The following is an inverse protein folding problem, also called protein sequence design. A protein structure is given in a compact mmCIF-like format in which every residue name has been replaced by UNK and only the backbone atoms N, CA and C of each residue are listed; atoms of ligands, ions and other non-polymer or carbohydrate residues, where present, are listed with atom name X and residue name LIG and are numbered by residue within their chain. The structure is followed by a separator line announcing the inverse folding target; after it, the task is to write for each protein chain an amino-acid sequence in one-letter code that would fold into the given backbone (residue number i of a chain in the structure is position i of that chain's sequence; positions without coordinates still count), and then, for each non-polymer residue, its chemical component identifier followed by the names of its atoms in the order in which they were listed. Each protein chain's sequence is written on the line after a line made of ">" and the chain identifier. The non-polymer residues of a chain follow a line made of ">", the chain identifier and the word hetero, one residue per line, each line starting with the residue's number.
data_IF_162595548955
#
_entry.id   IF_162595548955
#
_cell.length_a   1.000
_cell.length_b   1.000
_cell.length_c   1.000
_cell.angle_alpha   90.00
_cell.angle_beta   90.00
_cell.angle_gamma   90.00
#
_symmetry.space_group_name_H-M   'P 1'
#
loop_
_entity.id
_entity.type
_entity.pdbx_description
1 polymer ?
#
# COMPACT_ATOMS: atom_id res chain seq x y z
N UNK A 1 -12.15 -0.66 4.50
CA UNK A 1 -12.47 -1.14 5.61
C UNK A 1 -10.96 -1.15 6.61
N UNK A 2 -10.93 -1.18 7.72
CA UNK A 2 -10.64 -1.27 9.00
C UNK A 2 -10.63 -2.51 10.14
N UNK A 3 -9.53 -2.53 10.79
CA UNK A 3 -10.21 -3.63 12.76
C UNK A 3 -9.88 -2.22 13.24
N UNK A 4 -11.04 -2.55 14.38
CA UNK A 4 -11.19 -1.28 15.28
C UNK A 4 -11.70 -2.39 16.49
N UNK A 5 -10.75 -2.54 17.32
CA UNK A 5 -10.71 -3.38 18.65
C UNK A 5 -11.56 -4.77 18.31
N UNK A 6 -11.09 -5.30 17.64
CA UNK A 6 -11.60 -7.07 16.87
C UNK A 6 -12.83 -6.43 15.82
N UNK A 7 -13.02 -5.37 15.55
CA UNK A 7 -14.70 -5.52 14.76
C UNK A 7 -14.23 -4.79 13.83
N UNK A 8 -14.42 -5.84 12.37
CA UNK A 8 -14.63 -5.17 11.41
C UNK A 8 -15.56 -3.97 10.39
N UNK A 9 -14.90 -2.60 10.97
CA UNK A 9 -15.41 -1.24 9.90
C UNK A 9 -15.52 -1.19 8.97
N UNK A 10 -16.84 -1.48 8.35
CA UNK A 10 -16.72 -1.26 6.46
C UNK A 10 -17.46 -0.30 6.72
N UNK A 11 -17.17 0.64 4.89
CA UNK A 11 -17.48 2.55 4.82
C UNK A 11 -17.59 2.20 3.28
N UNK A 12 -17.60 3.53 2.48
CA UNK A 12 -17.47 3.31 1.23
C UNK A 12 -15.59 3.68 1.04
N UNK A 13 -15.31 2.78 0.08
CA UNK A 13 -13.82 3.32 -0.31
C UNK A 13 -13.89 4.54 -1.01
N UNK A 14 -13.31 5.44 -0.94
CA UNK A 14 -12.75 6.69 -1.78
C UNK A 14 -11.69 6.35 -2.53
N UNK A 15 -11.27 6.44 -3.70
CA UNK A 15 -10.08 6.27 -4.43
C UNK A 15 -8.67 7.28 -3.37
N UNK A 16 -8.06 6.25 -3.25
CA UNK A 16 -6.47 6.85 -3.05
C UNK A 16 -5.21 7.53 -3.72
N UNK A 17 -5.69 8.47 -4.50
CA UNK A 17 -4.95 9.12 -5.38
C UNK A 17 -3.92 9.96 -4.88
N UNK A 18 -3.62 9.80 -3.48
CA UNK A 18 -2.26 10.64 -2.88
C UNK A 18 -2.31 9.75 -1.34
N UNK A 19 -0.89 10.19 -0.88
CA UNK A 19 -0.76 9.49 0.19
C UNK A 19 0.15 10.34 1.00
N UNK A 20 0.21 10.15 2.47
CA UNK A 20 0.97 11.15 3.18
C UNK A 20 1.65 10.51 4.16
N UNK A 21 3.26 10.56 4.77
CA UNK A 21 3.47 10.17 5.99
C UNK A 21 4.16 12.01 6.66
N UNK A 22 3.65 11.99 7.36
CA UNK A 22 4.46 13.50 8.41
C UNK A 22 5.75 12.50 9.53
N UNK A 23 6.50 13.46 9.20
CA UNK A 23 7.75 13.54 10.13
C UNK A 23 7.76 14.72 11.05
N UNK A 24 8.97 14.41 12.08
CA UNK A 24 8.84 16.05 12.72
C UNK A 24 10.14 16.84 11.61
N UNK A 25 10.72 16.43 10.53
CA UNK A 25 10.90 17.83 9.61
C UNK A 25 10.37 18.13 8.79
N UNK A 26 8.79 17.61 8.50
CA UNK A 26 8.20 17.29 7.19
C UNK A 26 7.40 17.05 7.01
N UNK A 27 7.20 16.64 5.87
CA UNK A 27 5.59 15.81 4.91
C UNK A 27 5.82 15.52 3.96
N UNK A 28 6.04 13.72 3.46
CA UNK A 28 6.40 12.66 2.38
C UNK A 28 4.87 12.92 1.76
N UNK A 29 4.55 13.46 0.50
CA UNK A 29 3.41 13.44 -0.42
C UNK A 29 3.64 12.27 -1.60
N UNK A 30 3.03 11.36 -1.56
CA UNK A 30 2.63 10.87 -2.70
C UNK A 30 1.93 10.94 -3.58
N UNK A 31 1.62 11.17 -4.59
CA UNK A 31 0.07 11.23 -6.03
C UNK A 31 0.62 9.87 -6.78
N UNK A 32 -0.74 9.18 -6.96
CA UNK A 32 -1.18 8.41 -7.97
C UNK A 32 -2.17 9.31 -8.83
N UNK A 33 -1.59 9.14 -10.23
CA UNK A 33 -2.50 9.86 -11.58
C UNK A 33 -2.57 8.45 -12.43
N UNK A 34 -1.90 7.43 -12.27
CA UNK A 34 -2.45 6.02 -12.86
C UNK A 34 -1.43 6.33 -14.35
N UNK A 35 -2.26 6.06 -15.55
CA UNK A 35 -1.27 6.39 -16.96
C UNK A 35 -1.06 7.96 -17.06
N UNK A 36 -1.03 8.74 -16.16
CA UNK A 36 -0.79 10.18 -16.22
C UNK A 36 0.76 10.31 -15.64
N UNK A 37 1.12 9.15 -14.74
CA UNK A 37 2.40 9.37 -13.51
C UNK A 37 1.67 9.80 -12.39
N UNK A 38 2.93 9.81 -11.55
CA UNK A 38 2.40 10.53 -10.25
C UNK A 38 4.17 10.96 -9.67
N UNK A 39 4.10 11.41 -8.60
CA UNK A 39 5.24 11.98 -7.86
C UNK A 39 5.30 12.02 -6.41
N UNK A 40 6.55 11.74 -5.96
CA UNK A 40 6.93 11.68 -4.51
C UNK A 40 7.42 13.16 -4.18
N UNK A 41 6.93 13.77 -3.34
CA UNK A 41 7.71 15.40 -2.92
C UNK A 41 7.75 15.00 -1.71
N UNK A 42 9.08 16.28 -0.89
CA UNK A 42 8.69 16.32 0.34
C UNK A 42 9.01 17.86 0.81
N UNK A 43 7.66 18.30 1.91
CA UNK A 43 7.38 19.82 2.26
C UNK A 43 7.92 19.59 3.60
N UNK A 44 8.69 20.34 3.64
CA UNK A 44 9.56 20.72 5.17
C UNK A 44 9.07 21.65 6.06
N UNK A 45 9.08 21.44 7.27
CA UNK A 45 7.78 21.92 8.19
C UNK A 45 8.64 23.39 8.70
N UNK A 46 10.05 23.32 8.10
CA UNK A 46 10.40 24.90 8.26
C UNK A 46 10.08 25.79 7.60
N UNK A 47 9.94 27.21 7.84
CA UNK A 47 9.05 28.17 7.00
C UNK A 47 10.08 28.33 5.80
N UNK A 48 10.43 27.35 4.96
CA UNK A 48 10.98 27.45 3.39
C UNK A 48 9.75 26.67 2.43
N UNK A 49 10.25 27.28 1.10
CA UNK A 49 8.52 27.75 0.45
C UNK A 49 8.76 26.65 -0.71
N UNK A 50 9.17 25.77 -1.22
CA UNK A 50 8.79 24.83 -2.08
C UNK A 50 8.78 23.62 -1.49
N UNK A 51 7.98 22.49 -2.35
CA UNK A 51 8.67 20.93 -2.48
C UNK A 51 9.64 20.53 -2.96
N UNK A 52 10.30 19.36 -1.97
CA UNK A 52 11.63 18.69 -2.66
C UNK A 52 11.30 17.37 -3.55
N UNK A 53 11.67 17.83 -4.84
CA UNK A 53 10.80 16.43 -5.58
C UNK A 53 11.81 15.39 -5.39
N UNK A 54 11.82 13.82 -5.27
CA UNK A 54 12.35 13.02 -5.10
C UNK A 54 12.20 11.83 -5.69
N UNK A 55 11.11 11.96 -6.74
CA UNK A 55 11.04 10.71 -7.36
C UNK A 55 9.48 10.94 -8.45
N UNK A 56 9.66 10.96 -9.76
CA UNK A 56 8.44 10.19 -10.27
C UNK A 56 7.86 8.83 -10.57
N UNK A 57 6.72 8.72 -10.81
CA UNK A 57 6.06 7.23 -10.44
C UNK A 57 4.56 7.38 -9.92
N UNK A 58 3.88 6.41 -9.89
CA UNK A 58 2.38 6.35 -8.55
C UNK A 58 3.02 5.85 -7.57
N UNK A 59 2.57 7.07 -6.80
CA UNK A 59 3.00 6.67 -5.10
C UNK A 59 2.16 6.12 -4.76
N UNK A 60 1.40 4.41 -4.39
CA UNK A 60 0.84 4.01 -3.66
C UNK A 60 0.28 4.16 -2.15
N UNK A 61 1.53 4.08 -1.26
CA UNK A 61 1.69 3.79 0.15
C UNK A 61 2.96 4.72 0.38
N UNK A 62 3.21 5.25 1.40
CA UNK A 62 4.13 5.95 2.33
C UNK A 62 4.05 5.62 3.51
N UNK A 63 5.56 5.07 4.06
CA UNK A 63 4.95 4.33 5.54
C UNK A 63 6.79 4.41 6.18
N UNK A 64 6.45 3.98 7.46
CA UNK A 64 7.81 4.28 8.75
C UNK A 64 7.72 2.57 9.04
N UNK A 65 9.05 2.34 8.74
CA UNK A 65 9.52 0.85 9.30
C UNK A 65 11.43 1.24 9.88
N UNK A 66 11.34 0.76 11.07
CA UNK A 66 12.88 0.64 11.61
C UNK A 66 13.06 1.47 11.56
N UNK A 67 12.97 2.96 11.51
CA UNK A 67 13.27 4.13 11.73
C UNK A 67 13.57 4.89 10.15
N UNK A 68 13.26 4.41 9.29
CA UNK A 68 13.38 4.38 7.64
C UNK A 68 12.16 4.74 7.22
N UNK A 69 12.33 5.77 5.99
CA UNK A 69 10.86 5.43 5.35
C UNK A 69 11.01 4.97 4.50
N UNK A 70 9.93 4.65 4.14
CA UNK A 70 9.77 3.46 2.37
C UNK A 70 8.39 4.12 2.03
N UNK A 71 8.76 3.54 0.39
CA UNK A 71 6.83 4.17 -0.35
C UNK A 71 7.42 2.54 -1.23
N UNK A 72 5.95 2.68 -1.42
CA UNK A 72 5.12 1.31 -2.65
C UNK A 72 4.61 2.59 -3.64
N UNK A 73 5.28 1.55 -5.48
CA UNK A 73 4.57 2.84 -6.26
C UNK A 73 4.18 1.06 -6.74
N UNK A 74 3.06 1.21 -7.52
CA UNK A 74 2.23 0.10 -7.84
C UNK A 74 1.32 1.19 -9.14
N UNK A 75 1.24 -0.03 -10.36
CA UNK A 75 0.12 0.59 -11.70
C UNK A 75 -0.26 -0.81 -12.18
N UNK A 76 -2.00 -1.04 -12.67
CA UNK A 76 -2.60 -1.92 -12.99
C UNK A 76 -3.05 -1.20 -14.21
N UNK A 77 -2.19 -1.38 -15.53
CA UNK A 77 -2.91 -1.21 -16.23
C UNK A 77 -3.04 -1.90 -17.48
N UNK A 78 -4.07 -2.33 -18.21
CA UNK A 78 -4.20 -3.45 -19.68
C UNK A 78 -2.72 -4.54 -19.22
N UNK A 79 -1.39 -4.38 -19.97
CA UNK A 79 -0.79 -5.44 -19.79
C UNK A 79 0.25 -5.01 -18.47
N UNK A 80 0.19 -4.08 -18.25
CA UNK A 80 1.21 -3.86 -17.20
C UNK A 80 0.49 -4.21 -15.64
N UNK A 81 0.80 -4.72 -14.74
CA UNK A 81 0.70 -4.86 -13.47
C UNK A 81 1.60 -5.33 -12.66
N UNK A 82 2.53 -3.72 -12.01
CA UNK A 82 3.73 -3.95 -11.94
C UNK A 82 3.81 -3.19 -10.46
N UNK A 83 4.69 -3.37 -9.85
CA UNK A 83 4.95 -2.31 -8.22
C UNK A 83 6.53 -2.49 -7.93
N UNK A 84 6.83 -1.70 -7.25
CA UNK A 84 8.06 -1.57 -6.00
C UNK A 84 8.35 -1.18 -5.11
N UNK A 85 9.18 -1.63 -3.77
CA UNK A 85 9.13 -1.30 -2.58
C UNK A 85 10.51 -0.09 -2.83
N UNK A 86 10.49 0.52 -1.99
CA UNK A 86 11.72 1.16 -2.09
C UNK A 86 11.73 2.19 -0.76
N UNK A 87 13.62 2.50 -0.53
CA UNK A 87 13.32 2.92 1.00
C UNK A 87 13.99 4.59 0.43
N UNK A 88 13.41 5.55 1.30
CA UNK A 88 14.03 7.25 0.97
C UNK A 88 15.62 7.30 1.89
N UNK A 89 16.47 7.38 1.02
CA UNK A 89 18.18 7.80 1.57
C UNK A 89 18.15 9.32 2.08
N UNK A 90 19.17 10.03 2.37
CA UNK A 90 19.21 10.78 2.74
C UNK A 90 18.29 11.89 3.32
N UNK A 91 18.80 13.22 3.74
CA UNK A 91 17.80 14.43 4.07
C UNK A 91 17.60 15.40 2.62
N UNK A 92 16.51 16.15 3.44
CA UNK A 92 16.72 17.41 2.75
C UNK A 92 17.54 18.67 2.45
N UNK A 93 17.86 19.24 1.34
CA UNK A 93 17.08 18.63 0.07
C UNK A 93 17.48 17.62 -0.74
N UNK A 94 18.36 17.16 -0.39
CA UNK A 94 19.00 15.89 -1.36
C UNK A 94 19.07 14.37 -0.80
N UNK A 95 17.91 14.36 -0.94
CA UNK A 95 17.18 13.19 -0.80
C UNK A 95 17.56 12.11 -1.87
N UNK A 96 17.46 10.81 -1.86
CA UNK A 96 17.69 9.69 -2.92
C UNK A 96 17.08 8.60 -2.20
N UNK A 97 16.87 7.52 -3.25
CA UNK A 97 16.14 6.15 -3.00
C UNK A 97 16.86 5.36 -3.24
N UNK A 98 16.86 4.23 -2.83
CA UNK A 98 17.44 2.58 -3.13
C UNK A 98 15.93 1.59 -3.21
N UNK A 99 16.07 1.04 -4.68
CA UNK A 99 14.86 -0.13 -4.78
C UNK A 99 15.10 -1.28 -3.47
N UNK A 100 14.68 -1.96 -3.04
CA UNK A 100 14.52 -3.09 -2.45
C UNK A 100 14.20 -4.39 -2.93
N UNK A 101 12.51 -3.97 -3.26
CA UNK A 101 12.23 -5.18 -4.36
C UNK A 101 11.28 -4.87 -5.61
N UNK A 102 10.79 -5.50 -6.31
CA UNK A 102 9.58 -5.54 -7.35
C UNK A 102 8.71 -6.30 -7.17
N UNK A 103 7.48 -6.26 -7.43
CA UNK A 103 6.28 -7.33 -7.23
C UNK A 103 5.73 -7.54 -8.41
N UNK A 104 5.70 -8.56 -8.78
CA UNK A 104 4.92 -9.23 -10.21
C UNK A 104 3.57 -9.10 -10.52
N UNK A 105 3.15 -7.94 -9.36
CA UNK A 105 1.97 -8.09 -9.18
C UNK A 105 1.04 -6.82 -8.59
N UNK A 106 0.27 -5.83 -9.08
CA UNK A 106 0.09 -4.77 -8.61
C UNK A 106 -0.36 -4.17 -7.17
N UNK A 107 0.57 -3.42 -6.25
CA UNK A 107 -0.31 -3.09 -4.91
C UNK A 107 -1.30 -2.24 -5.23
N UNK A 108 -2.31 -2.64 -4.36
CA UNK A 108 -4.06 -2.72 -4.76
C UNK A 108 -4.19 -1.09 -3.28
N UNK A 109 -3.99 -2.28 -2.87
CA UNK A 109 -4.67 -1.65 -0.96
C UNK A 109 -3.57 -2.23 0.02
N UNK A 110 -3.45 -1.41 1.51
CA UNK A 110 -2.37 -1.44 2.20
C UNK A 110 -3.07 -1.90 3.76
N UNK A 111 -2.22 -2.00 4.52
CA UNK A 111 -2.52 -1.89 6.12
C UNK A 111 -0.88 -2.03 6.69
N UNK A 112 -0.38 -1.18 7.22
CA UNK A 112 0.82 -1.17 8.27
C UNK A 112 0.41 -1.42 9.18
N UNK A 113 0.92 -2.35 10.07
CA UNK A 113 0.95 -3.03 11.68
C UNK A 113 2.61 -2.88 11.90
N UNK A 114 2.93 -2.59 12.74
CA UNK A 114 4.31 -2.40 13.17
C UNK A 114 5.46 -2.20 12.17
N UNK A 115 6.26 -2.92 12.21
CA UNK A 115 7.00 -3.41 10.54
C UNK A 115 6.60 -3.78 9.75
N UNK A 116 5.26 -4.33 9.40
CA UNK A 116 4.55 -5.29 8.86
C UNK A 116 3.58 -4.87 7.74
N UNK A 117 4.02 -4.81 6.28
CA UNK A 117 3.03 -4.13 5.47
C UNK A 117 2.08 -5.52 4.85
N UNK A 118 1.09 -5.34 4.66
CA UNK A 118 -0.25 -5.90 4.55
C UNK A 118 -0.48 -5.84 3.14
N UNK A 119 -0.28 -6.29 1.83
CA UNK A 119 -0.60 -5.28 0.66
C UNK A 119 -1.82 -6.40 -0.20
N UNK A 120 -2.71 -6.14 -0.59
CA UNK A 120 -3.86 -6.80 -1.11
C UNK A 120 -3.42 -5.80 -2.48
N UNK A 121 -2.78 -7.19 -3.20
CA UNK A 121 -2.30 -7.24 -4.81
C UNK A 121 -3.76 -7.17 -6.06
N UNK A 122 -3.81 -6.70 -7.24
CA UNK A 122 -4.40 -6.92 -8.42
C UNK A 122 -5.08 -8.77 -8.59
N UNK A 123 -3.66 -9.55 -8.48
CA UNK A 123 -4.23 -10.91 -8.56
C UNK A 123 -3.87 -11.67 -7.13
N UNK A 124 -3.14 -11.27 -6.03
CA UNK A 124 -2.79 -11.95 -4.80
C UNK A 124 -3.34 -10.90 -3.65
N UNK A 125 -2.29 -11.39 -2.91
CA UNK A 125 -2.16 -11.11 -1.72
C UNK A 125 -0.53 -11.13 -0.42
N UNK A 126 0.10 -10.27 -0.47
CA UNK A 126 1.18 -10.36 -0.11
C UNK A 126 1.79 -9.85 1.08
N UNK A 127 2.91 -10.30 2.46
CA UNK A 127 2.70 -9.77 3.28
C UNK A 127 4.69 -8.90 3.47
N UNK A 128 4.63 -7.90 3.59
CA UNK A 128 6.37 -7.69 3.69
C UNK A 128 6.35 -7.92 5.38
N UNK A 129 7.21 -8.61 5.62
CA UNK A 129 7.45 -9.39 6.94
C UNK A 129 8.90 -8.74 7.38
N UNK A 130 9.23 -7.62 7.73
CA UNK A 130 10.12 -6.59 8.53
C UNK A 130 10.93 -6.87 6.52
N UNK A 131 10.53 -6.13 5.73
CA UNK A 131 10.54 -6.12 4.32
C UNK A 131 11.08 -7.06 3.80
N UNK A 132 10.86 -8.35 4.09
CA UNK A 132 11.25 -9.67 3.48
C UNK A 132 9.78 -9.69 2.52
N UNK A 133 9.83 -10.21 1.48
CA UNK A 133 8.61 -10.35 0.18
C UNK A 133 8.15 -11.98 0.82
N UNK A 134 6.63 -12.06 1.53
CA UNK A 134 5.92 -13.05 1.80
C UNK A 134 4.86 -13.11 0.79
N UNK A 135 4.94 -13.78 -0.07
CA UNK A 135 3.85 -14.20 -1.09
C UNK A 135 2.87 -14.99 -0.63
N UNK A 136 1.72 -15.21 -0.17
CA UNK A 136 0.44 -15.35 0.58
C UNK A 136 -0.48 -16.30 -0.54
N UNK A 137 -0.65 -15.40 -1.35
CA UNK A 137 -1.68 -16.21 -2.31
C UNK A 137 -1.73 -15.78 -3.74
N UNK A 138 -1.41 -16.02 -4.79
CA UNK A 138 -1.34 -16.02 -6.28
C UNK A 138 -2.44 -16.04 -6.95
N UNK A 139 -3.07 -15.66 -7.98
CA UNK A 139 -4.21 -16.04 -8.88
C UNK A 139 -5.44 -16.28 -8.36
N UNK A 140 -5.70 -15.34 -7.86
CA UNK A 140 -7.17 -14.89 -6.78
C UNK A 140 -8.59 -14.53 -7.65
N UNK A 141 -9.40 -15.11 -7.27
CA UNK A 141 -10.84 -14.54 -8.16
C UNK A 141 -10.49 -12.96 -8.32
N UNK A 142 -10.09 -12.35 -7.38
CA UNK A 142 -10.96 -10.98 -6.70
C UNK A 142 -10.24 -9.96 -8.14
N UNK A 143 -9.37 -10.39 -9.49
CA UNK A 143 -8.62 -9.70 -10.21
C UNK A 143 -9.56 -8.52 -10.85
N UNK A 144 -11.24 -8.71 -11.10
CA UNK A 144 -12.13 -7.48 -11.52
C UNK A 144 -12.98 -7.48 -10.39
N UNK A 145 -12.24 -7.29 -9.20
CA UNK A 145 -13.14 -7.17 -8.04
C UNK A 145 -12.45 -5.47 -6.93
N UNK A 146 -11.52 -5.37 -7.77
CA UNK A 146 -10.65 -3.93 -6.84
C UNK A 146 -10.41 -4.42 -5.68
N UNK A 147 -9.26 -4.85 -5.06
CA UNK A 147 -9.23 -4.53 -3.70
C UNK A 147 -9.14 -3.47 -3.55
N UNK A 148 -9.46 -2.71 -2.34
CA UNK A 148 -9.93 -1.38 -2.24
C UNK A 148 -9.50 -1.20 -0.41
N UNK A 149 -9.15 -1.80 0.03
CA UNK A 149 -8.76 -2.15 1.69
C UNK A 149 -8.08 -3.25 2.06
N UNK A 150 -7.40 -3.62 3.51
CA UNK A 150 -7.25 -3.90 4.16
C UNK A 150 -7.20 -4.00 5.57
N UNK A 151 -7.77 -5.47 6.11
CA UNK A 151 -7.88 -4.96 7.55
C UNK A 151 -7.22 -5.94 8.39
N UNK A 152 -6.31 -6.08 9.12
CA UNK A 152 -5.86 -7.03 9.59
C UNK A 152 -6.08 -7.24 11.49
N UNK A 153 -6.49 -8.41 11.72
CA UNK A 153 -6.77 -8.85 13.04
C UNK A 153 -6.07 -9.25 13.35
N UNK A 154 -4.92 -9.80 13.14
CA UNK A 154 -4.15 -10.75 13.70
C UNK A 154 -3.29 -11.50 12.59
N UNK A 155 -1.82 -11.90 12.98
CA UNK A 155 -1.02 -12.70 11.91
C UNK A 155 -1.65 -13.58 10.83
N UNK A 156 -2.85 -14.33 11.34
CA UNK A 156 -3.44 -15.27 10.67
C UNK A 156 -4.26 -15.02 9.86
N UNK A 157 -5.17 -13.64 9.94
CA UNK A 157 -6.49 -13.14 9.82
C UNK A 157 -6.55 -11.92 9.17
N UNK A 158 -6.71 -11.63 7.73
CA UNK A 158 -7.06 -10.62 7.30
C UNK A 158 -8.20 -10.22 6.21
N UNK A 159 -9.05 -9.35 6.06
CA UNK A 159 -10.14 -8.93 5.19
C UNK A 159 -9.60 -7.90 4.35
N UNK A 160 -10.17 -8.85 3.04
CA UNK A 160 -9.59 -7.92 1.88
C UNK A 160 -10.75 -6.91 1.59
N UNK A 161 -11.18 -5.43 1.31
CA UNK A 161 -12.28 -5.06 0.90
C UNK A 161 -12.44 -4.98 -0.60
N UNK A 162 -13.21 -5.61 -1.46
CA UNK A 162 -13.64 -5.99 -2.90
C UNK A 162 -14.28 -4.97 -3.35
N UNK A 163 -14.76 -4.49 -4.58
CA UNK A 163 -15.89 -4.41 -5.12
C UNK A 163 -17.46 -5.55 -4.83
N UNK A 164 -18.09 -4.87 -4.10
CA UNK A 164 -19.56 -5.79 -3.63
C UNK A 164 -19.63 -6.64 -2.61
N UNK A 165 -18.12 -6.83 -1.88
CA UNK A 165 -17.81 -7.30 -0.62
C UNK A 165 -16.63 -7.26 -0.27
N UNK A 166 -16.07 -8.24 0.59
CA UNK A 166 -14.82 -9.24 1.33
C UNK A 166 -14.81 -9.77 1.44
N UNK A 167 -13.32 -10.48 1.33
CA UNK A 167 -12.48 -11.47 1.71
C UNK A 167 -12.11 -11.87 3.17
N UNK A 168 -12.34 -12.51 3.89
CA UNK A 168 -11.62 -13.24 5.41
C UNK A 168 -10.27 -14.14 4.97
N UNK A 169 -9.01 -13.84 4.45
CA UNK A 169 -8.34 -14.50 4.16
C UNK A 169 -7.20 -14.91 5.39
N UNK A 170 -7.07 -16.57 5.94
CA UNK A 170 -6.44 -16.80 6.82
C UNK A 170 -4.80 -17.24 6.05
N UNK A 171 -4.12 -16.36 6.65
CA UNK A 171 -2.65 -16.40 6.21
C UNK A 171 -1.73 -17.55 6.12
N UNK A 172 -1.78 -18.69 7.32
CA UNK A 172 -1.24 -19.52 7.69
C UNK A 172 -1.92 -20.81 6.65
N UNK A 173 -3.16 -20.89 6.67
CA UNK A 173 -3.73 -21.91 5.52
C UNK A 173 -4.14 -21.62 4.35
N UNK A 174 -3.67 -19.95 4.13
CA UNK A 174 -3.78 -19.70 2.66
C UNK A 174 -5.09 -19.72 2.24
N UNK A 175 -6.18 -19.95 2.82
CA UNK A 175 -7.62 -20.28 2.34
C UNK A 175 -8.14 -18.86 2.61
N UNK A 176 -9.44 -19.00 1.86
CA UNK A 176 -10.55 -17.30 2.06
C UNK A 176 -11.77 -18.26 2.01
N UNK A 177 -12.52 -16.74 1.89
CA UNK A 177 -13.86 -17.00 2.19
C UNK A 177 -14.40 -15.54 1.69
N UNK A 178 -15.37 -15.41 0.92
CA UNK A 178 -16.02 -14.25 0.03
C UNK A 178 -17.12 -13.69 0.82
N UNK A 179 -17.22 -12.95 1.31
CA UNK A 179 -18.26 -12.02 1.59
C UNK A 179 -19.05 -11.34 0.56
N UNK A 180 -20.00 -11.61 0.20
CA UNK A 180 -21.03 -10.85 -0.69
C UNK A 180 -21.74 -9.79 0.17
N UNK A 181 -21.88 -8.52 -0.19
CA UNK A 181 -22.60 -7.85 -0.02
C UNK A 181 -23.91 -7.59 -0.32
N UNK A 182 -25.09 -8.15 0.24
CA UNK A 182 -26.27 -8.15 -0.85
C UNK A 182 -27.26 -7.12 -0.19
N UNK A 183 -27.91 -6.53 -1.06
CA UNK A 183 -28.51 -5.18 -1.12
C UNK A 183 -29.64 -5.47 -0.22
#
# INVERSE_FOLDING_TARGET
>A
MKNVDGKLLTGKSSEQNATQLQTPDGTFLGEDHGEWGGKLVFQSAAKQTKPVPIKEGNIRLIFQANNCVYFIEGLAHMSLNAGALYQITGTAPAFTWTKLADFDDAPEAFAVVGNDVYIAQFHGFTILRNLQKEVIVKKTFWSSLYPNSVAVFNNNEVCIGLRGGYVRLNTQTKTFRFFQHMP
#
